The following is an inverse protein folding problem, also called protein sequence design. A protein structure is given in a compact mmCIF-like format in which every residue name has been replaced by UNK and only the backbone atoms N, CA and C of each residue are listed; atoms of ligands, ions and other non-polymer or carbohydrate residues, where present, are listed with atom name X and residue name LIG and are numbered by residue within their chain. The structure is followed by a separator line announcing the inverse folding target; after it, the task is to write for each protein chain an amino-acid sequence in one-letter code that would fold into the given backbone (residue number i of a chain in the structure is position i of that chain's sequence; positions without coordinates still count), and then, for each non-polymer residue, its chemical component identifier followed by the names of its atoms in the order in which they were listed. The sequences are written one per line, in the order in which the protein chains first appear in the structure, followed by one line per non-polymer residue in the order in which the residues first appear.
data_IF_187177629044
#
_entry.id   IF_187177629044
#
_cell.length_a   1.000
_cell.length_b   1.000
_cell.length_c   1.000
_cell.angle_alpha   90.00
_cell.angle_beta   90.00
_cell.angle_gamma   90.00
#
_symmetry.space_group_name_H-M   'P 1'
#
loop_
_entity.id
_entity.type
_entity.pdbx_description
1 polymer ?
#
# COMPACT_ATOMS: atom_id res chain seq x y z
N UNK A 1 11.87 -47.28 -8.05
CA UNK A 1 12.88 -46.74 -7.44
C UNK A 1 13.21 -45.38 -8.25
N UNK A 2 12.65 -44.05 -8.16
CA UNK A 2 13.69 -42.88 -8.66
C UNK A 2 15.10 -43.08 -8.13
N UNK A 3 16.04 -42.42 -8.84
CA UNK A 3 17.42 -42.06 -8.97
C UNK A 3 17.49 -41.15 -8.00
N UNK A 4 18.58 -41.00 -7.11
CA UNK A 4 18.94 -40.14 -5.91
C UNK A 4 19.60 -38.90 -6.56
N UNK A 5 18.93 -37.56 -6.98
CA UNK A 5 20.02 -36.57 -7.51
C UNK A 5 20.96 -36.08 -6.21
N UNK A 6 22.16 -36.29 -6.17
CA UNK A 6 23.48 -35.95 -5.26
C UNK A 6 23.31 -34.76 -6.11
N UNK A 7 22.88 -33.57 -5.46
CA UNK A 7 23.17 -31.94 -5.62
C UNK A 7 24.66 -31.89 -4.83
N UNK A 8 25.39 -32.03 -5.94
CA UNK A 8 26.95 -31.42 -5.72
C UNK A 8 26.95 -29.63 -5.19
N UNK A 9 27.15 -29.36 -4.24
CA UNK A 9 27.03 -27.62 -3.94
C UNK A 9 27.35 -27.21 -5.08
N UNK A 10 26.90 -26.09 -5.74
CA UNK A 10 28.02 -25.07 -6.31
C UNK A 10 28.16 -24.04 -5.68
N UNK A 11 29.28 -24.28 -5.22
CA UNK A 11 30.71 -23.12 -4.80
C UNK A 11 29.90 -21.73 -4.99
N UNK A 12 29.42 -21.60 -3.45
CA UNK A 12 29.52 -20.33 -2.91
C UNK A 12 30.86 -19.04 -3.11
N UNK A 13 30.19 -18.38 -4.32
CA UNK A 13 30.72 -17.23 -5.15
C UNK A 13 30.91 -16.21 -3.78
N UNK A 14 32.07 -15.94 -3.28
CA UNK A 14 32.19 -15.08 -2.11
C UNK A 14 32.70 -14.14 -3.59
N UNK A 15 31.29 -13.41 -3.55
CA UNK A 15 31.56 -12.31 -4.09
C UNK A 15 31.62 -11.12 -3.48
N UNK A 16 33.55 -10.77 -3.47
CA UNK A 16 34.19 -9.66 -3.43
C UNK A 16 32.82 -8.55 -3.35
N UNK A 17 33.48 -8.12 -1.91
CA UNK A 17 32.87 -6.96 -1.30
C UNK A 17 33.57 -5.44 -1.75
N UNK A 18 33.38 -5.13 -2.86
CA UNK A 18 33.47 -4.11 -3.30
C UNK A 18 32.42 -2.67 -2.53
N UNK A 19 33.21 -2.31 -1.30
CA UNK A 19 32.60 -1.49 -0.91
C UNK A 19 31.80 0.22 -1.23
N UNK A 20 31.77 0.19 -2.67
CA UNK A 20 31.52 1.36 -3.74
C UNK A 20 30.31 1.08 -4.58
N UNK A 21 29.76 0.08 -4.82
CA UNK A 21 29.10 0.15 -5.56
C UNK A 21 27.50 -0.11 -5.50
N UNK A 22 27.24 0.10 -4.38
CA UNK A 22 26.23 0.47 -3.67
C UNK A 22 26.13 2.18 -3.27
N UNK A 23 26.40 3.07 -4.43
CA UNK A 23 25.84 4.54 -4.05
C UNK A 23 23.89 3.11 -3.47
N UNK A 24 23.95 4.32 -2.46
CA UNK A 24 22.49 3.50 -2.03
C UNK A 24 21.71 4.74 -2.52
N UNK A 25 21.31 5.17 -3.62
CA UNK A 25 20.17 5.45 -4.58
C UNK A 25 19.04 5.11 -4.03
N UNK A 26 18.50 6.24 -3.09
CA UNK A 26 17.56 5.77 -2.27
C UNK A 26 16.50 5.26 -2.86
N UNK A 27 16.31 3.96 -2.53
CA UNK A 27 15.48 3.07 -2.70
C UNK A 27 14.31 3.36 -3.45
N UNK A 28 14.18 3.72 -4.75
CA UNK A 28 12.73 4.57 -5.05
C UNK A 28 12.03 3.14 -5.54
N UNK A 29 10.86 2.79 -5.69
CA UNK A 29 9.91 1.82 -5.54
C UNK A 29 8.73 2.65 -6.54
N UNK A 30 8.96 2.32 -7.94
CA UNK A 30 8.05 2.96 -8.85
C UNK A 30 8.19 4.59 -8.82
N UNK A 31 8.89 5.08 -8.64
CA UNK A 31 9.03 6.98 -8.20
C UNK A 31 8.52 7.12 -6.88
N UNK A 32 8.29 6.41 -6.18
CA UNK A 32 8.05 6.91 -4.55
C UNK A 32 9.05 6.41 -4.26
N UNK A 33 9.73 7.12 -2.58
CA UNK A 33 10.67 6.86 -1.54
C UNK A 33 10.56 5.45 -0.96
N UNK A 34 10.70 4.40 -0.48
CA UNK A 34 10.87 3.30 0.35
C UNK A 34 9.91 3.82 1.61
N UNK A 35 9.43 4.69 2.02
CA UNK A 35 9.11 5.37 3.15
C UNK A 35 7.17 5.39 2.84
N UNK A 36 7.29 6.31 1.53
CA UNK A 36 5.99 6.81 0.95
C UNK A 36 5.62 5.09 0.52
N UNK A 37 5.84 4.47 -0.27
CA UNK A 37 6.07 3.18 -0.66
C UNK A 37 5.04 2.33 0.58
N UNK A 38 5.60 2.62 1.66
CA UNK A 38 5.52 1.94 2.86
C UNK A 38 4.37 2.31 3.57
N UNK A 39 3.83 3.72 3.12
CA UNK A 39 2.88 4.28 3.99
C UNK A 39 1.18 3.69 2.94
N UNK A 40 1.34 3.83 1.73
CA UNK A 40 0.81 3.31 0.80
C UNK A 40 0.76 1.81 0.74
N UNK A 41 1.79 0.83 0.58
CA UNK A 41 1.39 -0.46 0.49
C UNK A 41 0.53 -0.67 2.23
N UNK A 42 0.93 -0.10 3.05
CA UNK A 42 0.17 0.02 5.14
C UNK A 42 -1.28 0.17 5.25
N UNK A 43 -1.49 1.41 4.21
CA UNK A 43 -3.25 1.67 3.84
C UNK A 43 -4.00 0.93 3.47
N UNK A 44 -3.14 0.86 2.01
CA UNK A 44 -4.34 -0.66 1.15
C UNK A 44 -4.42 -1.51 2.06
N UNK A 45 -3.40 -2.28 2.32
CA UNK A 45 -3.34 -3.89 3.30
C UNK A 45 -4.56 -3.71 4.55
N UNK A 46 -4.36 -2.81 5.28
CA UNK A 46 -5.19 -2.53 6.37
C UNK A 46 -6.41 -2.18 5.59
N UNK A 47 -6.87 -1.63 5.22
CA UNK A 47 -8.27 -1.22 4.19
C UNK A 47 -8.95 -2.56 3.90
N UNK A 48 -7.76 -3.28 3.17
CA UNK A 48 -8.62 -4.87 2.49
C UNK A 48 -8.68 -5.78 3.25
N UNK A 49 -7.73 -5.64 5.15
CA UNK A 49 -8.14 -6.40 5.69
C UNK A 49 -9.27 -6.14 6.47
N UNK A 50 -10.03 -5.15 6.20
CA UNK A 50 -11.16 -5.25 7.08
C UNK A 50 -12.30 -5.31 6.25
N UNK A 51 -13.41 -6.13 6.55
CA UNK A 51 -14.49 -6.24 6.09
C UNK A 51 -15.31 -4.73 6.13
N UNK A 52 -16.34 -4.97 5.68
CA UNK A 52 -17.65 -3.12 5.52
C UNK A 52 -18.21 -3.12 7.02
N UNK A 53 -18.17 -3.85 8.03
CA UNK A 53 -17.99 -4.03 9.09
C UNK A 53 -17.03 -3.51 10.54
N UNK A 54 -15.71 -3.70 9.79
CA UNK A 54 -14.81 -3.40 10.21
C UNK A 54 -13.66 -4.49 11.22
N UNK A 55 -14.26 -5.81 10.97
CA UNK A 55 -14.13 -6.72 11.61
C UNK A 55 -12.14 -7.47 10.44
N UNK A 56 -11.68 -7.84 11.01
CA UNK A 56 -10.49 -8.21 10.12
C UNK A 56 -10.68 -9.28 9.68
N UNK A 57 -10.77 -9.19 8.06
CA UNK A 57 -10.77 -9.97 6.86
C UNK A 57 -9.15 -10.81 7.03
N UNK A 58 -10.26 -12.74 7.08
CA UNK A 58 -8.66 -13.52 7.12
C UNK A 58 -7.50 -13.05 5.29
N UNK A 59 -6.37 -13.43 5.30
CA UNK A 59 -6.02 -13.66 4.10
C UNK A 59 -6.67 -14.67 3.35
N UNK A 60 -7.34 -14.73 2.36
CA UNK A 60 -8.17 -15.41 1.13
C UNK A 60 -6.61 -15.79 0.16
N UNK A 61 -7.13 -16.56 -0.64
CA UNK A 61 -5.72 -16.56 -2.15
C UNK A 61 -6.93 -15.66 -2.92
N UNK A 62 -7.94 -14.51 -2.64
CA UNK A 62 -8.41 -14.08 -3.39
C UNK A 62 -7.86 -12.52 -3.17
N UNK A 63 -7.44 -12.62 -2.05
CA UNK A 63 -7.61 -10.87 -1.36
C UNK A 63 -6.14 -10.75 -1.73
N UNK A 64 -5.21 -11.56 -2.49
CA UNK A 64 -3.89 -11.41 -2.59
C UNK A 64 -3.60 -10.70 -4.13
N UNK A 65 -4.56 -11.25 -5.47
CA UNK A 65 -4.72 -10.58 -6.58
C UNK A 65 -5.16 -9.51 -6.48
N UNK A 66 -6.35 -9.03 -5.35
CA UNK A 66 -7.12 -7.60 -5.24
C UNK A 66 -6.43 -6.48 -4.13
N UNK A 67 -5.38 -7.10 -3.45
CA UNK A 67 -4.07 -6.21 -3.35
C UNK A 67 -3.26 -5.75 -3.72
N UNK A 68 -2.83 -6.41 -4.50
CA UNK A 68 -1.57 -6.55 -5.62
C UNK A 68 -2.37 -5.19 -6.31
N UNK A 69 -3.42 -5.07 -7.18
CA UNK A 69 -4.46 -4.61 -8.17
C UNK A 69 -4.81 -3.20 -7.76
N UNK A 70 -5.19 -3.14 -6.44
CA UNK A 70 -5.30 -1.82 -6.25
C UNK A 70 -4.37 -1.22 -5.58
N UNK A 71 -3.07 -1.75 -5.14
CA UNK A 71 -1.61 -0.94 -4.81
C UNK A 71 -0.96 -0.78 -6.17
N UNK A 72 -1.40 -1.60 -7.29
CA UNK A 72 -0.82 -0.86 -8.68
C UNK A 72 -1.55 0.44 -9.09
N UNK A 73 -2.96 -0.01 -9.13
CA UNK A 73 -3.62 1.84 -9.35
C UNK A 73 -3.40 3.06 -8.59
N UNK A 74 -3.02 2.35 -7.42
CA UNK A 74 -2.27 3.57 -6.06
C UNK A 74 -1.18 4.39 -6.87
N UNK A 75 -0.07 3.35 -7.02
CA UNK A 75 1.00 3.78 -7.65
C UNK A 75 1.29 4.43 -9.13
N UNK A 76 0.57 3.75 -9.45
CA UNK A 76 0.73 3.76 -11.14
C UNK A 76 0.03 4.61 -11.57
N UNK A 77 -1.17 5.22 -10.85
CA UNK A 77 -2.01 6.77 -10.94
C UNK A 77 -0.84 7.80 -10.22
N UNK A 78 -0.43 8.92 -10.87
CA UNK A 78 -0.14 9.87 -9.56
C UNK A 78 -1.31 10.97 -9.14
N UNK A 79 -1.68 10.00 -8.52
CA UNK A 79 -2.84 10.10 -7.42
C UNK A 79 -2.12 11.49 -6.68
N UNK A 80 -2.12 12.58 -7.21
CA UNK A 80 -2.36 13.79 -6.20
C UNK A 80 -1.26 14.02 -4.95
N UNK A 81 -0.25 13.68 -4.60
CA UNK A 81 0.03 14.23 -3.22
C UNK A 81 -1.06 15.63 -2.98
N UNK A 82 -1.75 15.69 -2.77
CA UNK A 82 -2.51 16.63 -1.87
C UNK A 82 -1.22 16.70 -1.11
N UNK A 83 -0.10 18.00 -1.42
CA UNK A 83 0.54 18.40 -0.56
C UNK A 83 -0.23 19.46 0.39
N UNK A 84 -0.43 18.59 1.54
CA UNK A 84 -1.53 19.62 2.39
C UNK A 84 -0.59 20.69 3.39
N UNK A 85 -0.19 21.88 2.53
CA UNK A 85 0.02 22.55 2.82
C UNK A 85 -1.51 23.54 3.29
N UNK A 86 -1.29 23.83 4.22
CA UNK A 86 -2.15 24.69 5.47
C UNK A 86 -3.92 23.86 5.91
N UNK A 87 -4.20 24.30 7.09
CA UNK A 87 -4.95 23.76 8.12
C UNK A 87 -6.78 24.03 6.92
N UNK A 88 -7.98 23.13 7.48
CA UNK A 88 -9.16 23.41 6.99
C UNK A 88 -9.64 24.86 7.05
N UNK A 89 -9.97 25.45 6.53
CA UNK A 89 -10.94 26.79 6.78
C UNK A 89 -12.21 26.45 7.41
N UNK A 90 -11.91 26.51 8.36
CA UNK A 90 -13.57 25.86 9.53
C UNK A 90 -14.64 27.49 8.62
N UNK A 91 -15.44 27.18 7.80
CA UNK A 91 -16.79 28.06 7.81
C UNK A 91 -17.37 27.05 6.38
N UNK A 92 -18.40 26.27 6.87
CA UNK A 92 -19.43 26.71 7.54
C UNK A 92 -20.79 25.69 7.93
N UNK A 93 -20.83 25.88 9.35
CA UNK A 93 -22.60 25.20 9.75
C UNK A 93 -23.69 26.21 9.13
N UNK A 94 -24.43 25.63 8.50
CA UNK A 94 -25.82 25.72 8.80
C UNK A 94 -26.82 24.83 8.25
N UNK A 95 -27.01 23.95 9.12
CA UNK A 95 -28.56 22.42 9.42
C UNK A 95 -29.45 23.87 8.72
N UNK A 96 -30.12 23.81 7.65
CA UNK A 96 -31.27 24.02 7.44
C UNK A 96 -32.43 22.72 7.70
N UNK A 97 -32.50 22.84 8.81
CA UNK A 97 -34.15 22.43 9.42
C UNK A 97 -35.30 23.30 9.48
N UNK A 98 -35.78 23.00 8.37
CA UNK A 98 -37.27 23.54 8.29
C UNK A 98 -38.18 22.29 8.40
N UNK A 99 -39.16 22.07 9.26
CA UNK A 99 -40.09 21.11 9.71
C UNK A 99 -41.38 21.91 8.76
N UNK A 100 -41.80 20.55 8.10
CA UNK A 100 -43.35 20.86 7.97
C UNK A 100 -43.88 19.30 8.13
N UNK A 101 -44.00 19.21 9.68
CA UNK A 101 -45.01 18.41 10.30
C UNK A 101 -46.84 18.81 10.22
N UNK A 102 -47.29 18.18 9.14
CA UNK A 102 -49.10 18.12 9.02
C UNK A 102 -49.89 18.67 9.84
N UNK A 103 -51.11 20.05 9.54
CA UNK A 103 -51.77 19.25 9.37
C UNK A 103 -52.88 20.80 8.94
N UNK A 104 -54.12 19.72 8.54
CA UNK A 104 -55.38 20.11 8.13
C UNK A 104 -55.93 21.73 7.17
#
# INVERSE_FOLDING_TARGET
MPPSLQISDPERRESSANPQRLEMKALQIHGHSLEEYRKVYSTVVKHMLKNSSGNPKGYSLELGPQIKQRLWEVLSCPLLVRKRSAPPSTSCCSNQTAANIAKQ
#
